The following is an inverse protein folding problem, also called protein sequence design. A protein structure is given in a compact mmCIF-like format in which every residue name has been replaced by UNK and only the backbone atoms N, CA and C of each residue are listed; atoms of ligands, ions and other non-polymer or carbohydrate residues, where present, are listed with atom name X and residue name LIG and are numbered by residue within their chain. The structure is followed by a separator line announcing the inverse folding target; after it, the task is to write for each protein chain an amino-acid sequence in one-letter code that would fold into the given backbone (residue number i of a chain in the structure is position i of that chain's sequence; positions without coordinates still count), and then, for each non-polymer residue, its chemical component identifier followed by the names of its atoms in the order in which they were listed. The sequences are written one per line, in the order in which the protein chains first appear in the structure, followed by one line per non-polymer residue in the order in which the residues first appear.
data_IF_424163460364
#
_entry.id   IF_424163460364
#
_cell.length_a   1.000
_cell.length_b   1.000
_cell.length_c   1.000
_cell.angle_alpha   90.00
_cell.angle_beta   90.00
_cell.angle_gamma   90.00
#
_symmetry.space_group_name_H-M   'P 1'
#
loop_
_entity.id
_entity.type
_entity.pdbx_description
1 polymer ?
#
# COMPACT_ATOMS: atom_id res chain seq x y z
N UNK A 1 0.00 -26.38 0.73
CA UNK A 1 1.44 -26.05 0.74
C UNK A 1 1.68 -25.61 2.12
N UNK A 2 2.37 -26.79 2.58
CA UNK A 2 2.53 -26.62 4.37
C UNK A 2 3.74 -25.64 4.76
N UNK A 3 4.74 -25.65 3.58
CA UNK A 3 6.29 -25.37 3.83
C UNK A 3 6.38 -23.76 3.71
N UNK A 4 4.76 -23.00 3.74
CA UNK A 4 5.04 -21.55 3.30
C UNK A 4 5.85 -20.92 4.32
N UNK A 5 6.18 -21.11 5.55
CA UNK A 5 6.75 -20.91 6.11
C UNK A 5 8.57 -20.45 6.03
N UNK A 6 8.91 -21.51 5.11
CA UNK A 6 10.40 -21.74 4.99
C UNK A 6 10.32 -20.75 3.61
N UNK A 7 9.68 -20.82 2.67
CA UNK A 7 9.42 -20.31 1.76
C UNK A 7 9.55 -18.75 1.26
N UNK A 8 8.34 -17.91 1.95
CA UNK A 8 8.21 -16.52 2.24
C UNK A 8 9.20 -15.85 2.45
N UNK A 9 9.33 -14.97 2.10
CA UNK A 9 10.06 -13.77 2.88
C UNK A 9 10.04 -12.92 3.89
N UNK A 10 7.98 -13.41 4.28
CA UNK A 10 7.50 -12.82 5.05
C UNK A 10 6.54 -11.67 5.06
N UNK A 11 6.39 -11.30 3.32
CA UNK A 11 5.93 -10.50 2.96
C UNK A 11 4.35 -11.47 2.37
N UNK A 12 3.50 -10.77 2.23
CA UNK A 12 2.20 -11.06 1.63
C UNK A 12 1.37 -10.27 0.54
N UNK A 13 0.35 -11.45 -0.04
CA UNK A 13 -0.18 -10.66 -1.45
C UNK A 13 -1.40 -10.38 -0.70
N UNK A 14 -2.70 -9.53 -1.62
CA UNK A 14 -3.53 -8.91 -0.95
C UNK A 14 -5.16 -10.17 -0.59
N UNK A 15 -5.76 -9.59 -0.23
CA UNK A 15 -7.25 -10.34 -0.16
C UNK A 15 -7.71 -10.42 -1.80
N UNK A 16 -8.64 -11.18 -2.09
CA UNK A 16 -9.46 -10.91 -3.12
C UNK A 16 -9.92 -9.67 -3.97
N UNK A 17 -9.76 -9.83 -5.33
CA UNK A 17 -9.91 -8.22 -6.13
C UNK A 17 -10.20 -8.61 -7.54
N UNK A 18 -11.27 -7.82 -8.10
CA UNK A 18 -10.71 -7.99 -9.32
C UNK A 18 -10.26 -6.57 -10.11
N UNK A 19 -10.61 -6.70 -11.07
CA UNK A 19 -10.03 -5.33 -12.32
C UNK A 19 -11.61 -4.56 -12.72
N UNK A 20 -11.00 -3.06 -11.77
CA UNK A 20 -11.98 -2.29 -11.50
C UNK A 20 -11.84 -1.25 -13.01
N UNK A 21 -13.11 -0.88 -13.78
CA UNK A 21 -13.13 -0.34 -14.82
C UNK A 21 -13.96 0.60 -14.78
N UNK A 22 -15.16 0.73 -13.48
CA UNK A 22 -15.94 2.03 -12.86
C UNK A 22 -15.39 1.91 -11.09
N UNK A 23 -14.65 3.04 -11.18
CA UNK A 23 -13.90 3.75 -9.79
C UNK A 23 -15.21 4.46 -8.92
N UNK A 24 -15.88 4.91 -9.76
CA UNK A 24 -17.00 5.50 -8.96
C UNK A 24 -18.12 4.86 -8.07
N UNK A 25 -18.22 3.34 -8.91
CA UNK A 25 -18.98 2.40 -8.60
C UNK A 25 -18.60 0.84 -7.85
N UNK A 26 -17.66 1.15 -6.80
CA UNK A 26 -16.97 0.19 -6.53
C UNK A 26 -17.78 -1.12 -5.51
N UNK A 27 -17.43 -2.21 -6.53
CA UNK A 27 -18.18 -3.29 -5.50
C UNK A 27 -17.50 -3.95 -4.56
N UNK A 28 -17.61 -3.65 -3.46
CA UNK A 28 -16.55 -4.02 -2.57
C UNK A 28 -17.35 -5.28 -1.84
N UNK A 29 -18.31 -6.39 -2.72
CA UNK A 29 -18.52 -8.04 -2.22
C UNK A 29 -17.24 -8.25 -3.40
N UNK A 30 -16.45 -7.60 -4.15
CA UNK A 30 -15.49 -8.24 -4.71
C UNK A 30 -14.11 -8.02 -4.69
N UNK A 31 -14.57 -6.27 -4.35
CA UNK A 31 -12.96 -6.19 -3.58
C UNK A 31 -12.35 -5.94 -1.90
N UNK A 32 -12.17 -7.41 -2.17
CA UNK A 32 -11.90 -7.01 -0.31
C UNK A 32 -10.41 -6.44 0.02
N UNK A 33 -9.55 -6.40 -0.81
CA UNK A 33 -8.43 -5.42 -0.71
C UNK A 33 -8.87 -4.06 -0.19
N UNK A 34 -9.57 -3.71 -1.11
CA UNK A 34 -10.23 -2.47 -0.38
C UNK A 34 -10.77 -1.91 0.89
N UNK A 35 -11.60 -2.87 0.92
CA UNK A 35 -12.77 -2.76 2.54
C UNK A 35 -11.51 -2.88 3.47
N UNK A 36 -11.00 -1.97 3.82
CA UNK A 36 -10.38 -1.49 5.27
C UNK A 36 -11.02 -2.10 6.63
N UNK A 37 -12.11 -2.11 6.63
CA UNK A 37 -12.48 -2.65 8.05
C UNK A 37 -12.82 -3.99 8.12
N UNK A 38 -12.80 -4.96 6.79
CA UNK A 38 -13.02 -6.01 6.44
C UNK A 38 -11.79 -6.98 7.45
N UNK A 39 -12.54 -7.79 8.66
CA UNK A 39 -11.91 -8.72 9.14
C UNK A 39 -11.56 -10.18 8.15
N UNK A 40 -10.59 -10.75 8.52
CA UNK A 40 -10.64 -12.54 7.62
C UNK A 40 -11.94 -13.23 8.28
N UNK A 41 -12.33 -13.93 7.61
CA UNK A 41 -13.29 -15.28 7.94
C UNK A 41 -12.41 -16.22 7.91
N UNK A 42 -12.90 -16.98 9.20
CA UNK A 42 -11.83 -18.73 8.62
C UNK A 42 -12.84 -19.56 8.01
N UNK A 43 -12.50 -20.21 7.02
CA UNK A 43 -13.36 -20.70 5.99
C UNK A 43 -13.12 -20.21 4.34
N UNK A 44 -13.18 -19.12 4.39
CA UNK A 44 -13.14 -17.77 3.46
C UNK A 44 -11.65 -17.13 2.83
N UNK A 45 -11.66 -18.18 1.86
CA UNK A 45 -9.99 -17.86 1.44
C UNK A 45 -10.13 -16.53 0.72
N UNK A 46 -11.53 -15.96 0.34
CA UNK A 46 -11.90 -14.54 -0.45
C UNK A 46 -11.45 -12.90 0.36
N UNK A 47 -11.54 -13.52 1.79
CA UNK A 47 -11.08 -12.61 2.91
C UNK A 47 -9.70 -12.39 3.46
N UNK A 48 -8.75 -13.50 3.05
CA UNK A 48 -7.49 -14.25 3.29
C UNK A 48 -6.37 -13.37 2.51
N UNK A 49 -5.15 -12.65 3.26
CA UNK A 49 -3.92 -12.33 2.88
C UNK A 49 -3.28 -14.06 2.57
N UNK A 50 -2.74 -13.95 0.93
CA UNK A 50 -1.70 -15.21 0.90
C UNK A 50 0.00 -15.09 1.28
N UNK A 51 0.61 -15.72 1.41
CA UNK A 51 1.99 -15.42 1.33
C UNK A 51 2.82 -15.65 0.12
N UNK A 52 3.70 -14.21 0.24
CA UNK A 52 4.07 -13.92 -0.93
C UNK A 52 5.22 -15.22 -1.06
N UNK A 53 5.91 -15.61 -2.53
CA UNK A 53 6.82 -16.69 -2.61
C UNK A 53 8.08 -16.21 -3.63
N UNK A 54 8.32 -15.31 -3.34
CA UNK A 54 9.48 -14.88 -4.26
C UNK A 54 10.72 -15.89 -4.50
N UNK A 55 10.88 -17.02 -4.39
CA UNK A 55 11.96 -17.89 -4.82
C UNK A 55 11.54 -18.91 -5.70
N UNK A 56 10.39 -18.88 -5.70
CA UNK A 56 9.52 -19.79 -7.00
C UNK A 56 8.58 -19.25 -7.96
N UNK A 57 8.84 -17.82 -7.99
CA UNK A 57 7.55 -16.87 -9.11
C UNK A 57 9.06 -16.54 -9.98
N UNK A 58 8.30 -16.67 -11.08
CA UNK A 58 9.44 -16.67 -12.23
C UNK A 58 8.34 -15.49 -13.29
N UNK A 59 8.71 -14.09 -13.91
CA UNK A 59 8.41 -13.80 -14.55
C UNK A 59 8.10 -14.33 -16.16
N UNK A 60 7.66 -15.11 -16.52
CA UNK A 60 7.41 -16.03 -17.35
C UNK A 60 7.20 -15.67 -18.65
N UNK A 61 8.36 -14.87 -19.57
CA UNK A 61 8.45 -14.10 -20.18
C UNK A 61 9.57 -13.66 -20.87
N UNK A 62 10.33 -12.77 -19.84
CA UNK A 62 11.08 -12.11 -19.68
C UNK A 62 12.38 -12.64 -19.13
N UNK A 63 13.63 -12.57 -19.93
CA UNK A 63 14.68 -13.41 -19.65
C UNK A 63 15.84 -12.09 -19.09
N UNK A 64 16.56 -12.57 -18.47
CA UNK A 64 17.66 -12.21 -17.82
C UNK A 64 18.66 -10.51 -18.71
N UNK A 65 18.39 -11.11 -20.10
CA UNK A 65 18.85 -9.74 -20.63
C UNK A 65 18.02 -8.24 -20.72
N UNK A 66 16.82 -8.41 -20.26
CA UNK A 66 15.72 -8.33 -20.84
C UNK A 66 14.38 -7.80 -22.10
N UNK A 67 15.07 -9.03 -22.31
CA UNK A 67 14.38 -9.57 -23.77
C UNK A 67 13.47 -10.20 -23.33
N UNK A 68 12.14 -10.17 -24.10
CA UNK A 68 10.81 -11.07 -23.90
C UNK A 68 9.63 -10.04 -24.51
N UNK A 69 8.28 -11.15 -24.09
CA UNK A 69 7.27 -10.35 -24.32
C UNK A 69 6.43 -10.82 -22.84
N UNK A 70 5.68 -10.51 -22.41
CA UNK A 70 4.59 -10.74 -21.80
C UNK A 70 3.51 -11.65 -22.16
N UNK A 71 3.59 -13.06 -21.51
CA UNK A 71 2.85 -14.21 -22.17
C UNK A 71 2.18 -15.73 -21.05
N UNK A 72 0.82 -15.64 -20.97
CA UNK A 72 0.16 -15.59 -19.97
C UNK A 72 0.06 -17.45 -20.63
N UNK A 73 -0.02 -18.04 -21.58
CA UNK A 73 -0.44 -19.34 -21.51
C UNK A 73 1.25 -20.05 -20.96
N UNK A 74 0.92 -21.31 -20.45
CA UNK A 74 1.64 -22.25 -19.43
C UNK A 74 2.82 -22.65 -20.75
N UNK A 75 3.97 -22.71 -20.79
CA UNK A 75 5.08 -23.09 -21.35
C UNK A 75 6.23 -23.69 -20.34
N UNK A 76 6.25 -24.76 -21.32
CA UNK A 76 7.71 -25.57 -21.38
C UNK A 76 8.33 -24.90 -21.74
N UNK A 77 9.60 -25.03 -21.39
CA UNK A 77 11.19 -24.02 -21.73
C UNK A 77 12.19 -24.79 -21.09
N UNK A 78 13.43 -24.26 -22.01
CA UNK A 78 14.89 -24.46 -20.98
C UNK A 78 15.02 -22.89 -20.62
N UNK A 79 14.59 -22.14 -21.14
CA UNK A 79 15.27 -20.41 -21.05
C UNK A 79 15.23 -20.21 -19.34
N UNK A 80 16.28 -19.33 -19.26
CA UNK A 80 16.25 -18.87 -17.45
C UNK A 80 15.12 -17.12 -17.51
N UNK A 81 14.34 -17.44 -17.43
CA UNK A 81 13.34 -16.12 -17.25
C UNK A 81 13.91 -15.87 -16.20
N UNK A 82 13.54 -14.26 -15.70
CA UNK A 82 13.71 -13.82 -14.29
C UNK A 82 12.71 -14.21 -13.41
N UNK A 83 13.97 -14.74 -12.25
CA UNK A 83 13.35 -15.09 -11.05
C UNK A 83 12.85 -13.50 -9.90
N UNK A 84 11.85 -13.63 -9.54
CA UNK A 84 11.46 -12.10 -9.13
C UNK A 84 12.21 -11.77 -7.57
N UNK A 85 12.12 -12.96 -7.10
CA UNK A 85 13.89 -12.74 -5.73
C UNK A 85 14.81 -12.27 -6.43
N UNK A 86 15.72 -13.25 -6.86
CA UNK A 86 16.83 -12.88 -7.43
C UNK A 86 17.13 -11.97 -8.34
N UNK A 87 16.32 -11.22 -8.61
CA UNK A 87 16.47 -10.06 -10.11
C UNK A 87 16.02 -9.17 -8.88
N UNK A 88 15.67 -9.01 -8.07
CA UNK A 88 15.55 -7.83 -7.18
C UNK A 88 14.00 -7.11 -7.39
N UNK A 89 13.13 -7.71 -7.55
CA UNK A 89 12.04 -7.27 -8.39
C UNK A 89 10.56 -7.46 -7.11
N UNK A 90 11.05 -8.47 -5.79
CA UNK A 90 10.16 -8.55 -4.88
C UNK A 90 10.64 -8.25 -3.61
N UNK A 91 10.41 -6.67 -3.55
CA UNK A 91 10.69 -5.86 -2.29
C UNK A 91 9.87 -6.14 -1.02
N UNK A 92 10.13 -6.68 -0.35
CA UNK A 92 9.55 -6.52 1.09
C UNK A 92 10.39 -5.74 2.04
N UNK A 93 9.78 -4.36 2.43
CA UNK A 93 9.32 -3.42 3.43
C UNK A 93 9.48 -3.88 4.70
N UNK A 94 10.36 -2.99 5.88
CA UNK A 94 10.17 -3.62 6.79
C UNK A 94 8.58 -3.89 7.45
N UNK A 95 8.77 -5.29 8.53
CA UNK A 95 7.94 -5.09 8.98
C UNK A 95 6.78 -3.88 9.78
N UNK A 96 5.82 -3.93 9.78
CA UNK A 96 4.78 -3.19 10.35
C UNK A 96 4.54 -3.54 11.46
N UNK A 97 4.44 -2.42 12.53
CA UNK A 97 3.89 -2.53 13.69
C UNK A 97 2.38 -2.05 14.26
N UNK A 98 2.02 -2.60 14.99
CA UNK A 98 0.45 -1.55 15.75
C UNK A 98 1.09 -0.15 16.34
N UNK A 99 -0.31 0.27 16.19
CA UNK A 99 0.18 1.81 16.62
C UNK A 99 -0.13 1.24 18.48
N UNK A 100 1.11 1.88 19.10
CA UNK A 100 1.31 1.91 20.28
C UNK A 100 2.30 3.21 20.89
N UNK A 101 2.41 3.22 21.91
CA UNK A 101 2.81 4.42 22.63
C UNK A 101 4.54 3.93 22.25
N UNK A 102 5.46 4.78 21.73
CA UNK A 102 6.77 4.46 21.27
C UNK A 102 7.69 5.45 21.98
N UNK A 103 8.82 5.40 22.71
CA UNK A 103 9.63 6.28 23.01
C UNK A 103 10.45 6.58 21.72
N UNK A 104 11.28 7.90 21.68
CA UNK A 104 12.35 7.84 20.83
C UNK A 104 13.10 6.86 20.43
N UNK A 105 13.91 6.22 21.08
CA UNK A 105 14.67 5.63 21.07
C UNK A 105 14.31 4.02 20.15
N UNK A 106 13.05 3.80 20.39
CA UNK A 106 12.48 2.91 19.95
C UNK A 106 11.78 3.14 18.64
N UNK A 107 11.69 4.39 18.47
CA UNK A 107 11.50 4.99 16.84
C UNK A 107 12.61 5.09 16.41
N UNK A 108 13.55 5.22 16.57
CA UNK A 108 14.72 5.83 16.30
C UNK A 108 15.41 4.22 15.29
N UNK A 109 15.47 3.22 16.65
CA UNK A 109 15.68 1.52 16.33
C UNK A 109 14.71 0.90 15.32
N UNK A 110 13.05 1.68 15.50
CA UNK A 110 12.59 1.18 13.91
C UNK A 110 12.91 1.93 12.64
N UNK A 111 12.94 2.98 12.57
CA UNK A 111 13.11 3.97 11.64
C UNK A 111 14.73 3.12 10.95
N UNK A 112 15.48 3.24 11.72
CA UNK A 112 16.74 2.14 10.97
C UNK A 112 16.72 0.87 10.27
N UNK A 113 15.27 0.47 10.40
CA UNK A 113 15.00 -1.02 9.69
C UNK A 113 14.45 -0.76 8.55
N UNK A 114 13.89 0.75 8.00
CA UNK A 114 13.49 0.90 6.95
C UNK A 114 14.52 1.58 5.86
N UNK A 115 14.50 0.28 4.95
CA UNK A 115 14.87 0.46 3.68
C UNK A 115 14.10 0.40 2.60
N UNK A 116 14.50 2.19 1.42
CA UNK A 116 14.16 2.33 0.37
C UNK A 116 13.91 1.23 -0.75
N UNK A 117 13.18 0.12 -1.32
CA UNK A 117 13.18 -0.77 -2.27
C UNK A 117 12.06 -0.91 -3.22
N UNK A 118 12.21 -1.32 -4.22
CA UNK A 118 10.89 -1.72 -5.21
C UNK A 118 10.45 -0.50 -5.93
N UNK A 119 9.48 -0.57 -6.51
CA UNK A 119 8.72 0.54 -7.03
C UNK A 119 7.52 1.57 -6.33
N UNK A 120 7.14 2.53 -7.18
CA UNK A 120 5.98 3.51 -6.22
C UNK A 120 4.61 3.41 -5.81
N UNK A 121 4.43 1.93 -5.63
CA UNK A 121 2.91 1.26 -5.06
C UNK A 121 2.02 2.24 -4.20
N UNK A 122 1.50 3.82 -4.36
CA UNK A 122 0.88 4.12 -3.59
C UNK A 122 -0.44 3.44 -2.92
N UNK A 123 -1.45 3.26 -3.28
CA UNK A 123 -2.36 2.24 -2.92
C UNK A 123 -2.52 1.52 -2.15
N UNK A 124 -1.30 0.46 -1.99
CA UNK A 124 -1.20 -0.59 -0.65
C UNK A 124 -0.77 -0.06 -0.01
N UNK A 125 0.01 1.35 0.28
CA UNK A 125 0.68 1.97 1.39
C UNK A 125 -0.83 2.87 2.08
N UNK A 126 -1.98 3.47 1.01
CA UNK A 126 -3.03 3.69 2.12
C UNK A 126 -4.09 2.85 2.84
N UNK A 127 -3.95 1.84 1.64
CA UNK A 127 -4.86 0.43 2.56
C UNK A 127 -4.31 -0.17 3.57
N UNK A 128 -3.26 0.05 3.47
CA UNK A 128 -2.69 -0.76 4.83
C UNK A 128 -2.85 0.51 6.15
N UNK A 129 -2.41 1.73 6.12
CA UNK A 129 -2.07 2.56 7.09
C UNK A 129 -4.07 2.92 7.03
N UNK A 130 -4.88 2.47 6.86
CA UNK A 130 -6.21 2.95 6.69
C UNK A 130 -6.76 1.67 7.80
N UNK A 131 -6.22 0.51 7.30
CA UNK A 131 -6.36 -0.59 8.12
C UNK A 131 -5.84 -0.29 9.36
N UNK A 132 -4.68 -0.22 9.71
CA UNK A 132 -4.31 0.00 10.91
C UNK A 132 -4.65 1.30 12.26
N UNK A 133 -5.35 1.97 11.18
CA UNK A 133 -6.18 3.09 12.05
C UNK A 133 -7.88 2.85 11.88
N UNK A 134 -8.44 1.65 11.71
CA UNK A 134 -9.62 1.72 11.32
C UNK A 134 -10.48 1.28 12.35
N UNK A 135 -11.32 1.81 13.00
CA UNK A 135 -11.86 2.09 14.71
C UNK A 135 -12.59 0.39 14.42
N UNK A 136 -13.02 0.20 13.32
CA UNK A 136 -13.90 -1.08 13.32
C UNK A 136 -13.63 -1.67 12.30
N UNK A 137 -12.22 -1.89 11.83
CA UNK A 137 -11.63 -3.26 11.17
C UNK A 137 -10.58 -4.18 12.21
N UNK A 138 -9.65 -4.65 11.37
CA UNK A 138 -8.46 -6.40 12.43
C UNK A 138 -8.24 -5.12 13.49
N UNK A 139 -8.09 -3.85 13.74
CA UNK A 139 -7.04 -3.16 14.53
C UNK A 139 -7.98 -2.36 15.22
N UNK A 140 -9.51 -2.72 15.66
CA UNK A 140 -10.40 -1.93 16.41
C UNK A 140 -10.27 -2.14 17.99
N UNK A 141 -9.56 -2.98 18.51
CA UNK A 141 -9.16 -3.14 19.89
C UNK A 141 -8.48 -1.70 20.21
N UNK A 142 -7.29 -1.63 19.63
CA UNK A 142 -6.40 -0.34 19.91
C UNK A 142 -6.87 1.14 19.22
N UNK A 143 -7.41 0.69 17.88
CA UNK A 143 -7.88 2.52 17.09
C UNK A 143 -9.41 2.42 17.94
N UNK A 144 -10.15 2.20 17.97
CA UNK A 144 -11.68 2.61 18.26
C UNK A 144 -11.72 3.38 19.32
N UNK A 145 -12.89 4.16 19.16
CA UNK A 145 -13.34 5.15 20.74
C UNK A 145 -13.55 4.72 21.80
N UNK A 146 -13.23 5.87 23.03
CA UNK A 146 -13.08 4.62 24.00
C UNK A 146 -14.47 5.46 24.97
N UNK A 147 -15.36 4.69 25.47
CA UNK A 147 -16.59 5.42 26.32
C UNK A 147 -16.02 6.58 26.86
N UNK A 148 -16.80 7.45 25.78
CA UNK A 148 -16.77 9.07 26.95
C UNK A 148 -15.37 9.85 26.53
N UNK A 149 -14.59 9.32 25.34
CA UNK A 149 -13.54 9.73 24.70
C UNK A 149 -13.31 9.34 23.07
N UNK A 150 -13.62 10.27 22.10
CA UNK A 150 -12.98 10.14 20.54
C UNK A 150 -11.52 9.95 20.82
N UNK A 151 -11.32 9.13 19.85
CA UNK A 151 -9.83 9.15 19.61
C UNK A 151 -9.52 10.01 18.51
N UNK A 152 -8.71 11.14 18.18
CA UNK A 152 -8.47 11.80 16.67
C UNK A 152 -7.25 10.57 16.18
N UNK A 153 -7.44 10.78 14.91
CA UNK A 153 -6.72 9.66 14.32
C UNK A 153 -6.58 10.50 12.93
N UNK A 154 -4.59 10.12 12.33
CA UNK A 154 -4.08 11.13 11.67
C UNK A 154 -3.53 10.04 10.85
N UNK A 155 -3.39 10.21 9.55
CA UNK A 155 -2.40 9.31 8.62
C UNK A 155 -1.94 10.47 7.87
N UNK A 156 -0.09 10.47 7.96
CA UNK A 156 0.78 11.41 7.24
C UNK A 156 0.87 10.21 6.02
N UNK A 157 0.83 10.58 5.61
CA UNK A 157 1.41 9.81 3.84
C UNK A 157 2.74 10.81 3.16
N UNK A 158 3.44 9.87 3.86
CA UNK A 158 4.98 10.99 2.85
C UNK A 158 5.25 9.61 1.17
N UNK A 159 5.69 10.18 0.43
CA UNK A 159 6.43 10.35 -0.39
C UNK A 159 7.23 11.43 -1.17
N UNK A 160 8.03 10.51 -2.09
CA UNK A 160 9.21 11.48 -2.78
C UNK A 160 9.59 11.17 -4.48
N UNK A 161 7.80 10.41 -4.69
CA UNK A 161 7.69 10.40 -6.13
C UNK A 161 6.03 10.23 -6.74
N UNK A 162 6.42 10.16 -7.89
CA UNK A 162 4.78 9.82 -8.34
C UNK A 162 4.48 8.55 -8.68
N UNK A 163 3.56 8.00 -8.66
CA UNK A 163 2.99 6.80 -8.76
C UNK A 163 3.74 6.25 -10.02
N UNK A 164 4.72 5.06 -9.29
CA UNK A 164 5.55 4.89 -10.74
C UNK A 164 5.86 3.04 -10.79
N UNK A 165 4.55 2.61 -10.95
CA UNK A 165 4.77 0.99 -10.64
C UNK A 165 5.12 0.27 -11.69
N UNK A 166 6.10 -1.04 -11.53
CA UNK A 166 7.08 -1.94 -12.87
C UNK A 166 6.33 -3.03 -13.06
N UNK A 167 6.29 -3.16 -13.85
CA UNK A 167 5.23 -4.44 -14.74
C UNK A 167 6.27 -6.13 -13.80
N UNK A 168 7.80 -5.88 -13.91
CA UNK A 168 8.57 -6.51 -13.60
C UNK A 168 8.25 -7.28 -11.78
N UNK A 169 7.77 -6.17 -11.31
CA UNK A 169 7.41 -6.02 -9.93
C UNK A 169 6.49 -7.30 -9.28
N UNK A 170 6.91 -8.03 -8.48
CA UNK A 170 6.24 -9.43 -7.77
C UNK A 170 5.63 -8.40 -6.91
N UNK A 171 4.65 -7.78 -7.04
CA UNK A 171 3.95 -6.88 -5.81
C UNK A 171 3.00 -7.35 -4.94
N UNK A 172 1.99 -6.85 -4.30
CA UNK A 172 0.94 -7.25 -3.33
C UNK A 172 -0.05 -7.98 -4.14
N UNK A 173 -0.34 -7.60 -5.25
CA UNK A 173 -1.35 -8.49 -6.49
C UNK A 173 -0.44 -9.68 -7.35
N UNK A 174 0.41 -10.28 -7.00
CA UNK A 174 0.96 -10.60 -8.05
C UNK A 174 2.23 -10.20 -8.84
N UNK A 175 2.21 -10.56 -9.93
CA UNK A 175 3.25 -10.13 -11.06
C UNK A 175 2.03 -9.81 -12.09
N UNK A 176 1.71 -8.36 -12.02
CA UNK A 176 0.60 -7.52 -12.60
C UNK A 176 0.19 -8.46 -14.18
N UNK A 177 1.16 -8.48 -14.84
CA UNK A 177 0.88 -9.09 -16.41
C UNK A 177 0.47 -10.28 -16.46
N UNK A 178 0.55 -11.17 -15.54
CA UNK A 178 0.43 -12.32 -15.75
C UNK A 178 -0.65 -12.80 -14.60
N UNK A 179 -0.89 -12.20 -13.58
CA UNK A 179 -1.91 -12.48 -12.85
C UNK A 179 -3.31 -12.03 -12.80
N UNK A 180 -2.91 -11.09 -13.64
CA UNK A 180 -4.39 -9.80 -14.13
C UNK A 180 -5.18 -9.31 -12.74
N UNK A 181 -4.61 -9.54 -11.32
CA UNK A 181 -5.88 -9.51 -9.98
C UNK A 181 -6.81 -8.21 -10.17
N UNK A 182 -6.17 -7.21 -10.91
CA UNK A 182 -6.55 -5.44 -10.68
C UNK A 182 -6.25 -5.23 -11.90
N UNK A 183 -5.77 -5.40 -12.81
CA UNK A 183 -4.52 -5.04 -13.98
C UNK A 183 -4.63 -6.04 -15.02
N UNK A 184 -4.75 -5.65 -16.29
CA UNK A 184 -3.70 -6.44 -17.50
C UNK A 184 -3.87 -5.53 -18.69
N UNK A 185 -2.56 -5.57 -19.13
CA UNK A 185 -2.33 -5.14 -20.43
C UNK A 185 -3.25 -4.42 -21.38
N UNK A 186 -3.67 -3.53 -22.06
CA UNK A 186 -4.27 -3.31 -22.98
C UNK A 186 -5.62 -2.83 -22.02
N UNK A 187 -6.17 -3.15 -21.06
CA UNK A 187 -7.23 -2.52 -19.78
C UNK A 187 -7.90 -1.35 -20.66
N UNK A 188 -8.84 -0.90 -19.43
CA UNK A 188 -9.55 0.84 -19.47
C UNK A 188 -8.08 1.20 -18.90
N UNK A 189 -7.41 0.88 -17.70
CA UNK A 189 -6.62 1.72 -17.56
C UNK A 189 -4.72 1.16 -17.54
N UNK A 190 -3.66 1.70 -17.74
CA UNK A 190 -2.79 1.63 -17.31
C UNK A 190 -2.47 1.05 -16.04
N UNK A 191 -1.40 1.14 -15.76
CA UNK A 191 -0.87 0.09 -14.44
C UNK A 191 -0.69 1.62 -13.22
N UNK A 192 -0.20 2.66 -13.73
CA UNK A 192 -0.16 3.42 -13.11
C UNK A 192 -1.69 4.28 -12.59
N UNK A 193 -2.66 4.37 -14.08
CA UNK A 193 -3.94 4.50 -13.73
C UNK A 193 -4.50 3.54 -12.80
N UNK A 194 -4.30 2.43 -12.54
CA UNK A 194 -4.93 1.43 -11.74
C UNK A 194 -4.27 1.52 -10.16
N UNK A 195 -3.53 2.06 -10.03
CA UNK A 195 -2.55 1.67 -8.92
C UNK A 195 -2.97 3.69 -8.25
N UNK A 196 -3.12 4.43 -9.42
CA UNK A 196 -4.01 5.84 -8.79
C UNK A 196 -5.71 6.10 -7.88
N UNK A 197 -6.09 5.40 -8.84
CA UNK A 197 -7.15 4.72 -8.91
C UNK A 197 -7.74 4.10 -7.91
N UNK A 198 -7.10 3.46 -7.16
CA UNK A 198 -7.42 2.75 -6.17
C UNK A 198 -6.54 3.36 -5.01
N UNK A 199 -5.99 3.91 -5.31
CA UNK A 199 -5.35 5.05 -4.10
C UNK A 199 -6.34 5.64 -3.46
N UNK A 200 -7.28 6.41 -4.46
CA UNK A 200 -7.97 7.39 -4.71
C UNK A 200 -9.49 6.68 -3.64
N UNK A 201 -9.54 5.89 -3.63
CA UNK A 201 -10.59 4.17 -3.46
C UNK A 201 -10.49 4.10 -1.72
N UNK A 202 -9.11 3.57 -1.57
CA UNK A 202 -8.76 3.92 -0.36
C UNK A 202 -8.77 5.11 0.50
N UNK A 203 -8.24 6.07 0.37
CA UNK A 203 -8.03 7.60 0.80
C UNK A 203 -9.73 7.69 1.37
N UNK A 204 -10.82 7.75 0.13
CA UNK A 204 -11.82 8.24 0.70
C UNK A 204 -12.34 7.12 1.27
N UNK A 205 -12.24 5.56 1.31
CA UNK A 205 -12.37 4.90 2.74
C UNK A 205 -11.95 5.22 4.11
N UNK A 206 -10.55 5.38 3.99
CA UNK A 206 -10.34 6.30 5.15
C UNK A 206 -10.61 7.73 5.87
N UNK A 207 -10.69 8.18 4.99
CA UNK A 207 -11.20 9.88 5.03
C UNK A 207 -13.46 9.57 5.82
N UNK A 208 -13.94 8.30 5.53
CA UNK A 208 -15.12 8.09 5.92
C UNK A 208 -15.26 7.65 7.09
N UNK A 209 -13.71 7.07 8.20
CA UNK A 209 -13.76 6.83 8.94
C UNK A 209 -13.33 7.64 10.26
N UNK A 210 -13.48 9.69 9.80
CA UNK A 210 -13.03 10.29 10.69
C UNK A 210 -11.52 9.79 10.25
N UNK A 211 -10.57 9.94 10.10
CA UNK A 211 -9.44 9.68 9.54
C UNK A 211 -8.82 11.36 8.53
N UNK A 212 -8.07 12.24 9.24
CA UNK A 212 -7.38 13.13 8.90
C UNK A 212 -6.21 12.87 8.02
N UNK A 213 -6.62 12.53 6.48
CA UNK A 213 -5.06 12.26 5.82
C UNK A 213 -4.56 13.60 5.33
N UNK A 214 -2.68 14.13 5.40
CA UNK A 214 -2.31 14.34 5.18
C UNK A 214 -1.52 13.79 4.43
N UNK A 215 -0.71 14.55 3.16
CA UNK A 215 -0.23 14.16 1.85
C UNK A 215 0.98 14.94 2.12
N UNK A 216 2.15 14.28 2.33
CA UNK A 216 3.86 15.29 1.79
C UNK A 216 4.35 14.77 1.08
N UNK A 217 4.90 15.55 0.02
CA UNK A 217 5.99 15.34 -0.95
C UNK A 217 6.74 15.90 -1.06
N UNK A 218 8.14 15.14 -1.00
CA UNK A 218 9.30 14.94 -0.91
C UNK A 218 10.31 15.14 -2.36
N UNK A 219 10.49 16.04 -2.71
CA UNK A 219 11.28 16.27 -4.39
C UNK A 219 10.77 16.48 -5.42
N UNK A 220 9.64 16.51 -4.82
CA UNK A 220 8.00 16.36 -6.18
C UNK A 220 7.40 17.00 -6.19
N UNK A 221 6.36 17.80 -7.18
CA UNK A 221 5.19 18.11 -7.03
C UNK A 221 4.49 17.31 -6.62
N UNK A 222 3.19 17.37 -6.01
CA UNK A 222 2.00 16.31 -5.83
C UNK A 222 1.33 16.81 -6.74
N UNK A 223 0.63 15.13 -7.20
CA UNK A 223 -0.37 14.60 -8.20
C UNK A 223 -1.90 15.20 -8.07
N UNK A 224 -3.22 15.75 -8.97
CA UNK A 224 -4.21 16.06 -8.28
C UNK A 224 -4.92 14.87 -7.32
N UNK A 225 -4.61 13.82 -7.65
CA UNK A 225 -4.91 12.81 -6.69
C UNK A 225 -4.60 12.47 -5.29
N UNK A 226 -3.26 12.88 -5.26
CA UNK A 226 -2.82 12.82 -3.40
C UNK A 226 -3.56 14.24 -3.38
N UNK A 227 -3.08 15.46 -3.60
CA UNK A 227 -4.04 16.48 -3.25
C UNK A 227 -5.39 16.40 -2.99
N UNK A 228 -6.49 15.92 -3.32
CA UNK A 228 -7.60 15.65 -3.36
C UNK A 228 -7.52 14.38 -2.25
N UNK A 229 -6.80 13.41 -2.57
CA UNK A 229 -7.08 12.06 -1.44
C UNK A 229 -6.82 13.56 0.30
N UNK A 230 -5.79 13.93 0.61
CA UNK A 230 -5.56 15.01 1.38
C UNK A 230 -6.84 16.06 1.58
N UNK A 231 -7.13 16.92 0.74
CA UNK A 231 -8.02 17.90 0.71
C UNK A 231 -7.37 19.58 1.21
N UNK A 232 -7.93 20.30 1.71
CA UNK A 232 -7.46 21.58 1.52
C UNK A 232 -7.07 21.48 3.15
N UNK A 233 -6.20 22.17 3.21
CA UNK A 233 -5.08 22.79 4.20
C UNK A 233 -4.43 21.39 4.81
N UNK A 234 -4.32 20.13 4.16
CA UNK A 234 -3.37 18.78 4.58
C UNK A 234 -2.29 18.18 3.61
N UNK A 235 -2.58 19.16 2.57
CA UNK A 235 -1.54 19.26 1.75
C UNK A 235 -0.19 19.90 1.64
N UNK A 236 0.97 18.94 1.50
CA UNK A 236 2.57 19.73 1.47
C UNK A 236 3.50 19.28 0.29
N UNK A 237 4.36 19.76 -0.23
CA UNK A 237 5.67 20.23 -0.48
C UNK A 237 6.70 20.45 -0.04
N UNK A 238 7.84 19.04 0.00
CA UNK A 238 9.08 20.43 0.65
C UNK A 238 10.36 19.79 -0.21
N UNK A 239 11.25 20.50 -0.42
CA UNK A 239 12.32 20.27 -1.84
C UNK A 239 13.40 19.73 -1.28
N UNK A 240 13.67 19.80 0.14
CA UNK A 240 14.68 19.36 1.04
C UNK A 240 14.18 19.45 2.38
N UNK A 241 15.21 18.76 3.39
CA UNK A 241 15.49 18.11 4.47
C UNK A 241 14.77 19.43 5.41
N UNK A 242 14.88 20.45 5.61
CA UNK A 242 14.31 21.48 6.53
C UNK A 242 13.26 21.73 6.09
N UNK A 243 12.87 22.05 4.92
CA UNK A 243 11.46 22.07 4.11
C UNK A 243 10.80 21.02 5.09
N UNK A 244 10.77 19.82 4.69
CA UNK A 244 10.15 18.59 5.44
C UNK A 244 10.22 18.86 6.81
N UNK A 245 11.46 19.08 7.88
CA UNK A 245 10.99 19.33 9.16
C UNK A 245 10.26 20.48 9.61
N UNK A 246 9.94 21.50 8.18
CA UNK A 246 8.80 23.00 8.72
C UNK A 246 7.66 22.14 8.83
N UNK A 247 7.69 21.24 7.67
CA UNK A 247 6.22 20.38 7.29
C UNK A 247 5.63 19.79 8.46
N UNK A 248 6.90 18.66 8.80
CA UNK A 248 5.85 18.02 10.17
C UNK A 248 5.96 18.88 11.77
N UNK A 249 6.36 19.80 11.56
CA UNK A 249 6.21 21.17 12.86
C UNK A 249 4.83 21.51 12.64
N UNK A 250 4.67 22.31 11.12
CA UNK A 250 3.65 22.52 11.04
C UNK A 250 2.23 21.79 11.46
N UNK A 251 2.22 20.08 10.80
CA UNK A 251 1.46 19.36 10.75
C UNK A 251 0.91 19.11 12.43
N UNK A 252 2.16 18.78 13.07
CA UNK A 252 2.64 18.60 14.69
C UNK A 252 1.34 19.96 15.44
N UNK A 253 1.34 20.96 14.66
CA UNK A 253 0.94 22.37 15.81
C UNK A 253 -0.66 22.11 15.58
N UNK A 254 -1.20 22.22 14.00
CA UNK A 254 -2.39 21.65 14.03
C UNK A 254 -3.19 20.29 14.24
N UNK A 255 -2.24 19.19 14.84
CA UNK A 255 -2.48 18.35 14.99
C UNK A 255 -2.68 18.77 17.10
N UNK A 256 -1.89 19.46 17.35
CA UNK A 256 -2.42 20.35 18.97
C UNK A 256 -3.03 20.93 19.04
N UNK A 257 -3.19 21.93 18.43
CA UNK A 257 -4.88 22.61 18.34
C UNK A 257 -6.20 21.99 18.34
N UNK A 258 -5.93 20.93 17.83
CA UNK A 258 -7.25 20.06 17.82
C UNK A 258 -7.76 19.43 19.05
N UNK A 259 -6.64 19.27 20.23
CA UNK A 259 -6.40 18.88 21.42
C UNK A 259 -7.11 19.69 22.50
N UNK A 260 -6.90 20.95 22.56
CA UNK A 260 -7.05 22.12 23.43
C UNK A 260 -9.02 22.94 23.16
N UNK A 261 -9.33 22.73 22.53
CA UNK A 261 -10.72 22.66 22.11
C UNK A 261 -11.57 21.78 23.62
N UNK A 262 -11.87 22.13 24.73
CA UNK A 262 -13.14 22.31 25.66
C UNK A 262 -12.92 20.76 25.96
#
# INVERSE_FOLDING_TARGET
MSDWRSLSNGCMEERSTYEISDYANVNFSQAKDLDIDLVPTVGDTSTQWRPMLPNIVFDRAIRWDGSGSWNKPPKVTSNEYINAGTGGFAACPAPARNLATITSSELDAYLATLQPAGSTYHDIGMIWGGRLLSPTGLFATENADRPGRSTSRHLIFLTDGQTDPLDLSYGAYGVEPLDERRWHSGGTYNLTQTVENRFAVACDEVKKRNITVWVVSFGTSLNPIMSACAGPGHAFEAANAAELSNTFSTIAQQLGELRITD
#
